data_IF_198378379783
#
_entry.id   IF_198378379783
#
_cell.length_a   1.000
_cell.length_b   1.000
_cell.length_c   1.000
_cell.angle_alpha   90.00
_cell.angle_beta   90.00
_cell.angle_gamma   90.00
#
_symmetry.space_group_name_H-M   'P 1'
#
loop_
_entity.id
_entity.type
_entity.pdbx_description
1 polymer ?
#
# COMPACT_ATOMS: atom_id res chain seq x y z
N UNK A 1 38.67 43.65 2.99
CA UNK A 1 38.47 42.22 3.20
C UNK A 1 36.67 41.49 3.90
N UNK A 2 36.41 41.32 2.38
CA UNK A 2 34.56 40.91 3.26
C UNK A 2 35.14 39.66 2.85
N UNK A 3 34.16 38.98 3.75
CA UNK A 3 33.99 37.56 4.04
C UNK A 3 33.05 37.75 3.48
N UNK A 4 32.23 36.44 2.83
CA UNK A 4 31.42 35.91 2.14
C UNK A 4 30.68 35.22 3.14
N UNK A 5 29.32 35.69 3.59
CA UNK A 5 28.53 34.51 4.65
C UNK A 5 28.15 33.59 2.84
N UNK A 6 28.38 32.25 3.48
CA UNK A 6 28.13 31.22 2.80
C UNK A 6 26.60 30.81 3.35
N UNK A 7 25.61 30.83 2.20
CA UNK A 7 23.95 30.81 2.56
C UNK A 7 24.22 28.80 2.29
N UNK A 8 24.09 28.54 3.58
CA UNK A 8 23.89 27.28 3.71
C UNK A 8 22.23 26.51 3.17
N UNK A 9 22.16 26.01 2.37
CA UNK A 9 20.81 25.48 1.79
C UNK A 9 20.02 24.57 2.87
N UNK A 10 19.42 25.20 3.27
CA UNK A 10 18.68 23.92 4.31
C UNK A 10 18.08 22.26 3.52
N UNK A 11 18.98 21.62 3.53
CA UNK A 11 18.35 20.22 3.01
C UNK A 11 17.39 19.86 4.13
N UNK A 12 15.89 20.11 3.96
CA UNK A 12 15.16 19.24 3.73
C UNK A 12 15.24 17.84 4.19
N UNK A 13 15.91 17.51 5.43
CA UNK A 13 16.20 15.97 5.48
C UNK A 13 14.51 15.26 4.88
N UNK A 14 14.64 14.85 3.97
CA UNK A 14 13.47 13.53 3.37
C UNK A 14 13.50 12.81 4.69
N UNK A 15 12.62 12.17 5.41
CA UNK A 15 12.38 11.75 6.50
C UNK A 15 12.10 10.06 5.48
N UNK A 16 13.27 8.86 6.42
CA UNK A 16 13.04 7.72 5.73
C UNK A 16 11.77 7.01 5.56
N UNK A 17 11.75 6.63 4.41
CA UNK A 17 10.48 6.20 4.33
C UNK A 17 9.97 4.75 4.54
N UNK A 18 8.96 4.80 5.53
CA UNK A 18 9.14 3.24 5.76
C UNK A 18 8.10 2.43 5.23
N UNK A 19 8.44 1.49 4.39
CA UNK A 19 8.27 0.29 3.65
C UNK A 19 7.67 -0.70 4.16
N UNK A 20 5.87 -1.26 3.86
CA UNK A 20 5.55 -2.30 4.80
C UNK A 20 4.73 -3.31 3.38
N UNK A 21 5.63 -4.48 3.02
CA UNK A 21 4.10 -5.28 2.80
C UNK A 21 3.65 -5.95 3.69
N UNK A 22 2.13 -6.47 3.66
CA UNK A 22 0.92 -7.16 4.60
C UNK A 22 0.42 -8.01 3.40
N UNK A 23 0.77 -9.41 3.40
CA UNK A 23 0.03 -10.80 3.22
C UNK A 23 -1.06 -10.94 3.15
N UNK A 24 -1.74 -11.82 1.87
CA UNK A 24 -3.26 -12.25 2.74
C UNK A 24 -3.25 -13.31 3.24
N UNK A 25 -4.90 -13.60 2.99
CA UNK A 25 -4.91 -14.54 4.34
C UNK A 25 -4.23 -16.08 4.26
N UNK A 26 -4.20 -16.19 2.92
CA UNK A 26 -3.85 -17.76 3.27
C UNK A 26 -2.10 -17.84 2.88
N UNK A 27 -1.60 -16.61 3.34
CA UNK A 27 -0.17 -16.42 2.89
C UNK A 27 0.51 -15.78 4.37
N UNK A 28 1.59 -15.63 3.82
CA UNK A 28 3.04 -15.47 5.25
C UNK A 28 3.86 -14.10 4.25
N UNK A 29 4.60 -13.59 5.06
CA UNK A 29 5.43 -12.86 4.74
C UNK A 29 6.60 -13.60 3.98
N UNK A 30 6.62 -15.18 4.51
CA UNK A 30 8.10 -15.70 3.95
C UNK A 30 7.02 -16.62 2.25
N UNK A 31 5.67 -15.98 2.04
CA UNK A 31 5.37 -16.36 0.33
C UNK A 31 5.90 -15.95 -0.67
N UNK A 32 4.94 -16.23 -1.87
CA UNK A 32 5.72 -15.85 -3.42
C UNK A 32 6.05 -14.23 -3.02
N UNK A 33 5.12 -13.26 -2.78
CA UNK A 33 5.34 -12.12 -2.85
C UNK A 33 6.20 -11.31 -1.41
N UNK A 34 6.09 -11.96 -0.50
CA UNK A 34 7.11 -11.53 0.74
C UNK A 34 8.42 -11.98 0.22
N UNK A 35 8.71 -13.15 -0.28
CA UNK A 35 9.85 -13.55 -0.35
C UNK A 35 10.28 -12.69 -1.34
N UNK A 36 10.02 -12.22 -2.73
CA UNK A 36 10.32 -11.49 -4.02
C UNK A 36 10.80 -10.14 -3.25
N UNK A 37 9.64 -9.49 -1.75
CA UNK A 37 10.45 -8.17 -1.39
C UNK A 37 11.63 -8.12 -0.51
N UNK A 38 11.64 -9.27 0.15
CA UNK A 38 12.80 -9.30 0.96
C UNK A 38 14.04 -9.70 0.43
N UNK A 39 13.84 -10.19 -0.53
CA UNK A 39 15.16 -10.41 -1.44
C UNK A 39 15.55 -9.50 -2.30
N UNK A 40 14.38 -8.33 -2.74
CA UNK A 40 14.89 -7.19 -3.63
C UNK A 40 14.86 -5.91 -2.65
N UNK A 41 14.12 -6.00 -1.55
CA UNK A 41 14.13 -4.41 -0.88
C UNK A 41 14.30 -5.30 0.86
N UNK A 42 15.46 -5.61 0.92
CA UNK A 42 15.18 -5.94 2.56
C UNK A 42 15.60 -5.27 3.77
N UNK A 43 15.06 -4.01 3.49
CA UNK A 43 14.67 -3.13 4.58
C UNK A 43 13.14 -2.41 4.70
N UNK A 44 12.25 -3.74 3.78
CA UNK A 44 10.90 -3.82 3.79
C UNK A 44 10.53 -4.34 4.60
N UNK A 45 9.51 -3.96 5.68
CA UNK A 45 8.88 -4.26 7.11
C UNK A 45 7.95 -5.09 6.76
N UNK A 46 8.00 -5.88 7.03
CA UNK A 46 7.00 -7.64 7.01
C UNK A 46 6.36 -8.15 8.14
N UNK A 47 5.79 -8.57 8.38
CA UNK A 47 4.88 -9.19 9.81
C UNK A 47 4.09 -10.69 9.28
N UNK A 48 3.83 -11.39 10.39
CA UNK A 48 2.65 -12.47 10.21
C UNK A 48 1.59 -11.93 10.62
N UNK A 49 0.21 -12.26 10.09
CA UNK A 49 -0.66 -11.49 10.68
C UNK A 49 -1.82 -13.13 10.59
N UNK A 50 -2.37 -13.35 11.84
CA UNK A 50 -3.53 -14.51 12.22
C UNK A 50 -4.65 -14.03 12.48
N UNK A 51 -5.73 -14.86 12.58
CA UNK A 51 -7.08 -14.65 13.47
C UNK A 51 -8.27 -13.64 12.48
N UNK A 52 -8.81 -13.28 13.27
CA UNK A 52 -10.14 -12.76 12.46
C UNK A 52 -9.37 -11.07 11.94
N UNK A 53 -10.38 -10.64 11.03
CA UNK A 53 -9.73 -9.04 10.65
C UNK A 53 -9.70 -8.38 11.49
N UNK A 54 -10.58 -8.32 12.85
CA UNK A 54 -10.11 -7.14 13.64
C UNK A 54 -8.54 -7.72 14.72
N UNK A 55 -8.13 -8.64 14.87
CA UNK A 55 -7.20 -9.05 15.62
C UNK A 55 -5.85 -8.93 14.44
N UNK A 56 -6.10 -9.52 13.80
CA UNK A 56 -5.08 -8.84 12.07
C UNK A 56 -4.87 -7.31 12.21
N UNK A 57 -5.97 -6.47 12.17
CA UNK A 57 -5.72 -5.34 12.94
C UNK A 57 -5.06 -4.47 13.89
N UNK A 58 -5.15 -5.35 14.71
CA UNK A 58 -4.87 -5.07 16.50
C UNK A 58 -3.35 -5.13 16.10
N UNK A 59 -2.66 -5.93 15.18
CA UNK A 59 -1.32 -6.92 15.54
C UNK A 59 -0.77 -5.85 14.48
N UNK A 60 -1.49 -5.30 13.25
CA UNK A 60 -1.07 -4.22 12.33
C UNK A 60 -0.62 -3.40 12.84
N UNK A 61 -1.67 -2.61 13.54
CA UNK A 61 -1.59 -1.30 14.63
C UNK A 61 -0.57 -1.17 15.43
N UNK A 62 -0.26 -2.20 16.07
CA UNK A 62 1.03 -2.28 16.87
C UNK A 62 2.40 -2.56 16.36
N UNK A 63 2.39 -3.45 15.13
CA UNK A 63 3.54 -3.14 14.40
C UNK A 63 3.73 -2.06 13.89
N UNK A 64 3.01 -1.55 13.40
CA UNK A 64 3.31 -0.07 13.00
C UNK A 64 3.32 1.05 13.72
N UNK A 65 3.06 0.83 15.29
CA UNK A 65 3.10 1.95 16.12
C UNK A 65 4.27 2.96 16.15
N UNK A 66 4.31 3.86 16.24
CA UNK A 66 5.47 4.73 16.08
C UNK A 66 6.22 4.98 14.86
N UNK A 67 5.66 4.78 13.62
CA UNK A 67 6.32 5.20 12.58
C UNK A 67 5.18 5.92 11.53
N UNK A 68 6.08 6.88 10.76
CA UNK A 68 5.60 7.51 9.86
C UNK A 68 6.27 7.32 8.43
N UNK A 69 5.28 8.30 7.47
CA UNK A 69 6.19 7.92 6.60
C UNK A 69 5.75 6.82 5.52
N UNK A 70 4.72 6.53 5.88
CA UNK A 70 4.70 4.86 5.56
C UNK A 70 4.06 4.71 4.09
N UNK A 71 4.61 3.77 2.99
CA UNK A 71 4.54 2.85 2.18
C UNK A 71 3.94 1.53 1.98
N UNK A 72 2.44 1.22 2.14
CA UNK A 72 1.86 0.50 2.57
C UNK A 72 1.70 -0.34 1.31
N UNK A 73 1.95 -1.35 1.34
CA UNK A 73 2.01 -2.64 -0.35
C UNK A 73 0.51 -4.30 0.93
N UNK A 74 -0.42 -3.45 0.13
CA UNK A 74 -1.19 -4.98 0.53
C UNK A 74 -1.97 -5.69 -0.46
N UNK A 75 -1.64 -7.12 -0.16
CA UNK A 75 -2.21 -8.49 -1.13
C UNK A 75 -3.51 -8.94 -0.68
N UNK A 76 -4.60 -9.00 -1.52
CA UNK A 76 -5.97 -9.86 -1.31
C UNK A 76 -6.21 -9.21 0.13
N UNK A 77 -6.44 -10.17 1.58
CA UNK A 77 -7.02 -9.70 2.57
C UNK A 77 -5.85 -8.49 3.27
N UNK A 78 -4.35 -8.73 2.67
CA UNK A 78 -3.65 -7.54 3.40
C UNK A 78 -3.66 -6.57 2.47
N UNK A 79 -4.31 -5.99 1.53
CA UNK A 79 -4.83 -5.06 0.38
C UNK A 79 -6.34 -4.57 1.52
N UNK A 80 -7.35 -5.34 1.99
CA UNK A 80 -7.88 -4.84 2.94
C UNK A 80 -7.45 -4.36 4.07
N UNK A 81 -6.61 -4.95 4.68
CA UNK A 81 -5.62 -4.28 6.10
C UNK A 81 -5.13 -3.24 5.73
N UNK A 82 -4.37 -3.43 4.90
CA UNK A 82 -4.59 -1.98 4.09
C UNK A 82 -5.02 -0.81 3.94
N UNK A 83 -6.11 -0.60 3.38
CA UNK A 83 -6.62 -0.03 3.24
C UNK A 83 -7.41 0.61 4.58
N UNK A 84 -8.06 -0.53 5.28
CA UNK A 84 -8.46 0.24 6.83
C UNK A 84 -7.79 0.82 7.40
N UNK A 85 -6.02 0.54 7.46
CA UNK A 85 -5.02 1.22 8.63
C UNK A 85 -5.44 2.76 7.49
N UNK A 86 -4.81 2.58 6.45
CA UNK A 86 -4.99 4.29 5.72
C UNK A 86 -6.24 5.04 5.86
N UNK A 87 -7.44 4.42 6.01
CA UNK A 87 -8.63 5.10 6.38
C UNK A 87 -8.68 5.33 7.70
N UNK A 88 -7.97 4.81 8.46
CA UNK A 88 -7.69 5.21 10.36
C UNK A 88 -6.81 6.24 10.13
N UNK A 89 -5.72 6.23 9.45
CA UNK A 89 -4.43 6.86 10.03
C UNK A 89 -3.75 7.50 8.83
N UNK A 90 -4.70 8.16 7.76
CA UNK A 90 -3.93 8.84 6.45
C UNK A 90 -3.05 9.47 6.91
N UNK A 91 -2.91 10.38 7.84
CA UNK A 91 -1.70 11.61 7.95
C UNK A 91 -0.32 10.69 8.12
N UNK A 92 -0.16 9.55 8.36
CA UNK A 92 0.66 9.14 8.32
C UNK A 92 1.58 7.76 6.98
N UNK A 93 0.12 7.92 6.33
CA UNK A 93 0.67 7.15 4.88
C UNK A 93 1.04 7.98 3.89
N UNK A 94 1.83 7.85 2.92
CA UNK A 94 1.95 8.42 1.96
C UNK A 94 1.77 8.00 0.40
N UNK A 95 1.87 6.46 0.44
CA UNK A 95 0.91 6.07 -0.45
C UNK A 95 0.56 4.76 -0.24
N UNK A 96 -0.31 4.15 -1.03
CA UNK A 96 -0.99 2.88 -1.13
C UNK A 96 -0.81 2.26 -2.05
N UNK A 97 -0.85 0.64 -2.28
CA UNK A 97 -0.36 0.16 -3.55
C UNK A 97 -1.18 -1.15 -3.21
N UNK A 98 -2.09 -1.56 -3.79
CA UNK A 98 -3.25 -2.65 -3.47
C UNK A 98 -3.43 -3.42 -5.08
N UNK A 99 -2.90 -4.86 -4.23
CA UNK A 99 -2.61 -5.86 -4.87
C UNK A 99 -4.29 -7.09 -5.20
N UNK A 100 -4.64 -6.60 -5.80
CA UNK A 100 -6.13 -7.46 -5.81
C UNK A 100 -6.97 -7.55 -4.43
N UNK A 101 -7.18 -6.30 -4.09
CA UNK A 101 -7.96 -6.47 -2.70
C UNK A 101 -9.18 -6.48 -1.97
N UNK A 102 -9.21 -7.68 -1.31
CA UNK A 102 -10.60 -7.68 -0.95
C UNK A 102 -11.39 -7.34 -0.46
N UNK A 103 -11.13 -5.95 -0.94
CA UNK A 103 -12.30 -4.58 0.17
C UNK A 103 -13.86 -4.63 0.00
N UNK A 104 -14.38 -5.96 -0.71
CA UNK A 104 -15.93 -6.38 -0.81
C UNK A 104 -16.37 -6.89 0.21
N UNK A 105 -14.96 -7.52 0.80
CA UNK A 105 -15.25 -8.53 2.69
C UNK A 105 -16.25 -7.99 3.34
N UNK A 106 -15.98 -6.97 3.74
CA UNK A 106 -16.41 -5.73 4.97
C UNK A 106 -17.35 -4.70 4.33
N UNK A 107 -18.50 -4.28 5.10
CA UNK A 107 -18.72 -2.94 4.89
C UNK A 107 -18.04 -1.95 5.07
N UNK A 108 -17.59 -0.93 4.19
CA UNK A 108 -16.54 -0.45 4.20
C UNK A 108 -17.71 1.16 3.78
N UNK A 109 -18.78 1.37 4.74
CA UNK A 109 -19.82 2.92 4.15
C UNK A 109 -19.34 3.86 4.86
N UNK A 110 -18.70 3.56 6.38
CA UNK A 110 -18.57 4.58 7.25
C UNK A 110 -17.36 6.04 6.56
N UNK A 111 -16.62 5.33 5.62
CA UNK A 111 -15.16 5.90 4.91
C UNK A 111 -16.14 6.76 3.63
N UNK A 112 -16.63 6.10 2.75
CA UNK A 112 -17.22 7.18 1.86
C UNK A 112 -17.83 8.53 1.80
N UNK A 113 -18.22 8.98 3.17
CA UNK A 113 -18.71 10.10 3.23
C UNK A 113 -16.99 11.22 3.58
N UNK A 114 -15.84 10.82 3.78
CA UNK A 114 -14.71 11.20 3.54
C UNK A 114 -13.90 10.44 2.86
N UNK A 115 -13.80 10.64 1.46
CA UNK A 115 -12.60 9.92 0.76
C UNK A 115 -11.23 10.97 1.57
N UNK A 116 -10.23 9.56 1.05
CA UNK A 116 -8.71 9.71 1.36
C UNK A 116 -7.88 10.26 -0.12
N UNK A 117 -7.23 11.03 0.38
CA UNK A 117 -6.38 12.16 -0.82
C UNK A 117 -4.96 11.43 -0.77
N UNK A 118 -4.42 10.73 -0.08
CA UNK A 118 -3.29 9.88 -0.40
C UNK A 118 -3.34 9.37 -1.90
N UNK A 119 -2.23 9.16 -2.59
CA UNK A 119 -1.91 8.13 -4.12
C UNK A 119 -2.11 6.85 -3.84
N UNK A 120 -3.13 6.19 -4.26
CA UNK A 120 -3.40 5.12 -4.42
C UNK A 120 -3.14 4.30 -5.43
N UNK A 121 -1.93 3.29 -6.04
CA UNK A 121 -2.05 2.40 -6.86
C UNK A 121 -2.70 1.19 -6.88
N UNK A 122 -3.76 0.57 -7.73
CA UNK A 122 -4.82 -0.33 -7.50
C UNK A 122 -4.36 -1.37 -8.81
N UNK A 123 -3.78 -2.41 -8.66
CA UNK A 123 -3.48 -3.78 -9.63
C UNK A 123 -4.91 -4.85 -9.34
N UNK A 124 -5.82 -5.33 -10.21
CA UNK A 124 -6.62 -6.45 -10.26
C UNK A 124 -6.09 -6.88 -11.49
N UNK A 125 -6.23 -8.12 -11.17
CA UNK A 125 -6.43 -9.23 -12.22
C UNK A 125 -7.86 -9.59 -13.02
N UNK A 126 -8.52 -9.00 -14.65
CA UNK A 126 -9.59 -9.23 -14.85
C UNK A 126 -9.44 -10.86 -14.94
N UNK A 127 -9.24 -11.87 -14.29
CA UNK A 127 -9.66 -13.18 -14.74
C UNK A 127 -9.20 -13.74 -12.38
N UNK A 128 -9.56 -12.82 -12.47
CA UNK A 128 -9.50 -13.27 -10.67
C UNK A 128 -10.99 -13.57 -10.52
N UNK A 129 -10.79 -15.01 -9.81
CA UNK A 129 -12.52 -15.72 -9.53
C UNK A 129 -12.15 -15.82 -7.96
N UNK A 130 -11.66 -15.55 -7.16
CA UNK A 130 -11.47 -15.35 -5.78
C UNK A 130 -11.82 -14.10 -5.29
N UNK A 131 -11.29 -13.02 -6.08
CA UNK A 131 -11.84 -11.51 -5.13
C UNK A 131 -12.03 -10.96 -6.51
N UNK A 132 -13.74 -10.93 -7.01
CA UNK A 132 -14.49 -10.24 -8.15
C UNK A 132 -14.02 -8.68 -8.35
N UNK A 133 -12.90 -8.42 -9.08
CA UNK A 133 -12.22 -6.97 -9.54
C UNK A 133 -13.40 -5.61 -9.46
N UNK A 134 -14.07 -5.75 -10.16
CA UNK A 134 -15.41 -4.88 -10.32
C UNK A 134 -15.83 -4.27 -9.22
N UNK A 135 -16.50 -4.97 -8.09
CA UNK A 135 -16.85 -4.88 -6.88
C UNK A 135 -15.67 -4.06 -5.93
N UNK A 136 -14.34 -4.82 -5.98
CA UNK A 136 -13.30 -4.15 -5.50
C UNK A 136 -12.98 -2.31 -5.73
N UNK A 137 -12.97 -2.47 -7.14
CA UNK A 137 -12.72 -1.28 -8.01
C UNK A 137 -14.31 0.22 -7.24
N UNK A 138 -15.12 -0.51 -7.60
CA UNK A 138 -16.30 0.34 -7.10
C UNK A 138 -15.90 1.02 -5.77
N UNK A 139 -15.41 -0.06 -4.28
CA UNK A 139 -15.33 -0.08 -3.34
C UNK A 139 -14.32 1.10 -3.16
N UNK A 140 -13.02 0.74 -4.06
CA UNK A 140 -12.23 1.77 -3.71
C UNK A 140 -12.46 3.28 -4.37
N UNK A 141 -12.92 3.18 -5.38
CA UNK A 141 -13.32 4.25 -5.83
C UNK A 141 -14.05 5.23 -4.82
N UNK A 142 -14.82 4.81 -4.23
CA UNK A 142 -15.75 5.26 -3.23
C UNK A 142 -14.81 6.22 -1.88
N UNK A 143 -13.52 5.45 -1.92
CA UNK A 143 -13.09 5.54 -0.36
C UNK A 143 -11.68 6.42 -1.04
N UNK A 144 -11.21 6.24 -1.79
CA UNK A 144 -9.80 6.96 -2.85
C UNK A 144 -10.53 7.76 -3.69
N UNK A 145 -9.85 9.05 -3.45
CA UNK A 145 -10.06 10.15 -4.52
C UNK A 145 -9.57 10.63 -5.43
N UNK A 146 -7.78 9.62 -4.70
CA UNK A 146 -6.34 9.99 -5.79
C UNK A 146 -6.38 8.74 -6.20
N UNK A 147 -7.19 8.04 -6.79
CA UNK A 147 -6.96 6.16 -7.30
C UNK A 147 -6.70 6.02 -8.46
N UNK A 148 -5.33 5.47 -8.98
CA UNK A 148 -4.93 5.23 -9.89
C UNK A 148 -5.42 3.26 -9.95
N UNK A 149 -6.69 3.07 -11.01
CA UNK A 149 -6.75 1.64 -11.11
C UNK A 149 -6.54 0.66 -12.26
N UNK A 150 -5.86 -0.31 -12.25
CA UNK A 150 -4.90 -0.92 -13.31
C UNK A 150 -5.75 -2.26 -13.25
N UNK A 151 -6.42 -2.58 -14.09
CA UNK A 151 -6.98 -3.96 -14.87
C UNK A 151 -5.90 -4.77 -15.61
N UNK A 152 -5.63 -5.57 -15.16
CA UNK A 152 -4.32 -6.44 -15.70
C UNK A 152 -4.57 -7.93 -16.58
N UNK A 153 -4.70 -8.52 -17.50
CA UNK A 153 -4.44 -9.54 -18.01
C UNK A 153 -3.78 -11.31 -16.77
N UNK A 154 -4.67 -11.04 -15.80
CA UNK A 154 -3.98 -12.01 -14.46
C UNK A 154 -5.41 -12.82 -14.11
N UNK A 155 -4.64 -13.20 -12.87
CA UNK A 155 -5.59 -13.78 -11.75
C UNK A 155 -5.70 -13.50 -10.36
N UNK A 156 -6.12 -13.88 -9.45
CA UNK A 156 -5.42 -13.29 -7.66
C UNK A 156 -3.81 -13.15 -7.85
N UNK A 157 -3.44 -13.95 -7.88
CA UNK A 157 -2.19 -13.95 -7.31
C UNK A 157 -1.22 -12.81 -7.95
N UNK A 158 -1.79 -12.47 -9.37
CA UNK A 158 -0.88 -11.56 -10.50
C UNK A 158 0.40 -12.27 -10.74
N UNK A 159 0.12 -13.74 -11.00
CA UNK A 159 1.58 -14.05 -11.02
C UNK A 159 2.26 -13.51 -12.23
N UNK A 160 1.71 -13.04 -13.20
CA UNK A 160 2.43 -12.63 -14.19
C UNK A 160 3.11 -11.36 -14.72
N UNK A 161 1.88 -10.38 -13.87
CA UNK A 161 1.99 -9.11 -13.98
C UNK A 161 3.21 -8.72 -12.64
N UNK A 162 3.15 -9.17 -11.01
CA UNK A 162 3.64 -9.06 -10.04
C UNK A 162 5.07 -8.86 -10.15
N UNK A 163 5.79 -9.33 -10.59
CA UNK A 163 7.42 -9.39 -11.25
C UNK A 163 7.42 -8.66 -12.01
N UNK A 164 6.79 -8.02 -12.87
CA UNK A 164 7.46 -6.74 -14.05
C UNK A 164 6.71 -5.42 -13.66
N UNK A 165 6.07 -5.11 -12.49
CA UNK A 165 5.83 -3.85 -12.18
C UNK A 165 7.05 -3.20 -11.68
N UNK A 166 6.99 -1.69 -12.38
CA UNK A 166 8.29 -1.27 -11.71
C UNK A 166 8.07 -1.00 -9.94
N UNK A 167 8.93 -1.69 -9.85
CA UNK A 167 8.73 -1.71 -7.82
C UNK A 167 9.65 -0.21 -7.45
N UNK A 168 10.16 0.05 -7.43
CA UNK A 168 11.12 0.78 -7.90
C UNK A 168 10.59 2.32 -7.97
N UNK A 169 9.84 2.51 -8.90
CA UNK A 169 9.10 3.50 -9.21
C UNK A 169 7.95 3.93 -7.81
N UNK A 170 7.13 2.50 -7.91
CA UNK A 170 5.84 2.65 -7.06
C UNK A 170 6.59 2.60 -4.92
N UNK A 171 7.64 2.53 -5.21
CA UNK A 171 8.02 2.74 -3.61
C UNK A 171 9.02 3.85 -3.36
N UNK A 172 9.10 4.74 -4.37
CA UNK A 172 9.50 6.24 -4.25
C UNK A 172 8.07 6.98 -3.98
N UNK A 173 8.51 8.08 -3.16
CA UNK A 173 7.38 8.91 -3.24
C UNK A 173 7.56 10.24 -4.60
N UNK A 174 6.97 9.67 -5.70
CA UNK A 174 7.69 10.21 -6.69
C UNK A 174 7.52 11.88 -6.34
N UNK A 175 8.88 12.87 -7.19
CA UNK A 175 8.58 13.96 -7.44
C UNK A 175 7.33 13.91 -8.10
N UNK A 176 6.75 14.92 -8.13
CA UNK A 176 5.25 15.58 -9.24
C UNK A 176 5.92 16.04 -10.11
N UNK A 177 5.89 15.37 -10.73
CA UNK A 177 6.26 15.92 -12.18
C UNK A 177 5.13 17.16 -12.93
N UNK A 178 5.09 18.30 -12.47
CA UNK A 178 4.63 19.14 -13.46
C UNK A 178 6.06 18.94 -14.65
N UNK A 179 5.28 19.11 -15.50
CA UNK A 179 5.60 19.34 -17.10
C UNK A 179 4.21 20.07 -17.59
#
# INVERSE_FOLDING_TARGET
MRRKAGVRKRETAMGDLTRVFIHGLDSSSRGTKGSFFRERYPEMLMNDYFGTLEERMIQLEAFLAGRKDLILIGSSFGGLMAALFACRHEPLVRRLILLAPALGLVDLGEYYSKPLFLPVTLYHGINDVVVPPEPARRVAARIFANLDCRFVEDDHDLHRVFPTLDWDGLLETGKSGHS
#
